data_IF_309243947111
#
_entry.id   IF_309243947111
#
_cell.length_a   1.000
_cell.length_b   1.000
_cell.length_c   1.000
_cell.angle_alpha   90.00
_cell.angle_beta   90.00
_cell.angle_gamma   90.00
#
_symmetry.space_group_name_H-M   'P 1'
#
loop_
_entity.id
_entity.type
_entity.pdbx_description
1 polymer ?
#
# COMPACT_ATOMS: atom_id res chain seq x y z
N UNK A 1 1.92 6.67 19.43
CA UNK A 1 0.46 6.73 19.17
C UNK A 1 0.38 5.59 19.68
N UNK A 2 -0.56 5.38 21.01
CA UNK A 2 -1.15 3.92 20.98
C UNK A 2 -1.89 3.36 20.37
N UNK A 3 -2.01 1.60 20.84
CA UNK A 3 -2.77 0.65 19.72
C UNK A 3 -3.60 0.95 19.60
N UNK A 4 -5.08 1.55 20.94
CA UNK A 4 -6.11 2.12 20.81
C UNK A 4 -6.48 3.40 20.15
N UNK A 5 -5.42 4.19 19.92
CA UNK A 5 -5.65 5.37 19.43
C UNK A 5 -5.11 5.16 17.99
N UNK A 6 -4.58 4.47 17.39
CA UNK A 6 -4.48 4.00 15.86
C UNK A 6 -6.16 2.67 15.47
N UNK A 7 -6.32 2.48 16.36
CA UNK A 7 -7.46 1.27 16.24
C UNK A 7 -8.61 2.20 16.28
N UNK A 8 -9.17 3.23 16.93
CA UNK A 8 -9.88 4.19 16.73
C UNK A 8 -9.90 5.07 15.68
N UNK A 9 -8.57 5.82 14.99
CA UNK A 9 -8.33 6.28 14.47
C UNK A 9 -8.77 5.51 12.76
N UNK A 10 -8.55 4.48 12.74
CA UNK A 10 -8.41 3.75 11.48
C UNK A 10 -9.85 2.81 11.40
N UNK A 11 -10.89 3.28 12.69
CA UNK A 11 -12.25 2.72 12.31
C UNK A 11 -12.99 3.58 11.72
N UNK A 12 -12.56 5.14 11.81
CA UNK A 12 -13.57 5.98 11.33
C UNK A 12 -13.15 6.34 9.66
N UNK A 13 -11.95 5.78 9.47
CA UNK A 13 -11.58 5.99 8.12
C UNK A 13 -12.01 4.42 7.52
N UNK A 14 -11.87 3.62 7.67
CA UNK A 14 -12.44 2.85 7.06
C UNK A 14 -13.63 2.11 7.97
N UNK A 15 -14.63 2.41 7.87
CA UNK A 15 -16.04 2.74 8.58
C UNK A 15 -16.86 0.87 8.05
N UNK A 16 -16.69 0.98 7.03
CA UNK A 16 -17.75 -0.43 6.02
C UNK A 16 -16.77 -0.99 6.28
N UNK A 17 -15.45 -1.27 6.59
CA UNK A 17 -14.68 -2.83 6.61
C UNK A 17 -15.07 -3.12 8.66
N UNK A 18 -14.86 -4.49 8.02
CA UNK A 18 -14.91 -5.37 8.99
C UNK A 18 -13.81 -5.08 10.44
N UNK A 19 -14.41 -4.79 11.67
CA UNK A 19 -13.62 -5.02 12.24
C UNK A 19 -11.90 -5.70 12.50
N UNK A 20 -12.13 -6.97 12.45
CA UNK A 20 -11.04 -7.64 11.91
C UNK A 20 -9.80 -6.92 11.08
N UNK A 21 -10.39 -6.53 9.51
CA UNK A 21 -9.54 -5.75 8.89
C UNK A 21 -8.78 -4.35 9.62
N UNK A 22 -9.38 -4.06 10.19
CA UNK A 22 -9.26 -2.52 10.80
C UNK A 22 -8.05 -2.96 12.19
N UNK A 23 -8.24 -4.09 12.68
CA UNK A 23 -7.00 -5.07 13.87
C UNK A 23 -5.87 -5.20 13.12
N UNK A 24 -6.41 -6.10 11.92
CA UNK A 24 -4.78 -6.41 11.23
C UNK A 24 -4.25 -5.55 10.76
N UNK A 25 -4.49 -4.19 10.12
CA UNK A 25 -4.08 -2.99 9.42
C UNK A 25 -2.75 -2.28 10.99
N UNK A 26 -3.50 -2.06 12.00
CA UNK A 26 -2.80 -1.97 13.39
C UNK A 26 -1.89 -2.98 13.68
N UNK A 27 -2.09 -4.16 13.71
CA UNK A 27 -1.20 -5.29 13.81
C UNK A 27 0.50 -5.12 12.99
N UNK A 28 -0.03 -4.82 11.74
CA UNK A 28 0.54 -4.83 10.83
C UNK A 28 1.68 -3.10 10.76
N UNK A 29 1.07 -2.34 11.47
CA UNK A 29 1.61 -1.01 11.52
C UNK A 29 2.59 -1.22 13.09
N UNK A 30 1.86 -1.79 13.78
CA UNK A 30 2.94 -1.89 14.91
C UNK A 30 4.14 -3.05 15.27
N UNK A 31 3.84 -3.95 14.54
CA UNK A 31 4.76 -4.94 14.22
C UNK A 31 5.34 -4.55 13.05
N UNK A 32 5.80 -3.42 12.96
CA UNK A 32 6.52 -2.89 11.56
C UNK A 32 6.42 -4.09 10.49
N UNK A 33 5.56 -4.79 10.03
CA UNK A 33 5.23 -5.60 8.66
C UNK A 33 5.11 -4.81 7.48
N UNK A 34 6.10 -5.86 6.83
CA UNK A 34 6.20 -5.68 5.18
C UNK A 34 5.90 -7.03 4.40
N UNK A 35 5.33 -7.30 3.15
CA UNK A 35 5.39 -8.57 2.39
C UNK A 35 6.03 -8.62 1.21
N UNK A 36 7.02 -9.39 1.06
CA UNK A 36 7.68 -9.75 -0.46
C UNK A 36 6.47 -9.71 -1.44
N UNK A 37 6.27 -9.48 -2.54
CA UNK A 37 5.32 -10.03 -3.50
C UNK A 37 5.87 -11.34 -4.23
N UNK A 38 5.05 -11.85 -4.83
CA UNK A 38 5.66 -12.99 -5.99
C UNK A 38 6.35 -13.05 -6.63
N UNK A 39 6.41 -11.49 -7.56
CA UNK A 39 7.25 -11.32 -8.82
C UNK A 39 8.49 -10.77 -7.86
N UNK A 40 9.97 -10.99 -8.16
CA UNK A 40 11.02 -10.57 -8.12
C UNK A 40 11.05 -8.83 -8.04
N UNK A 41 11.71 -8.50 -6.40
CA UNK A 41 11.64 -6.68 -6.72
C UNK A 41 10.42 -6.07 -5.77
N UNK A 42 9.73 -6.57 -5.36
CA UNK A 42 8.25 -5.99 -5.22
C UNK A 42 8.22 -6.45 -3.72
N UNK A 43 7.56 -5.11 -3.12
CA UNK A 43 7.29 -5.31 -1.87
C UNK A 43 5.53 -4.44 -1.47
N UNK A 44 5.51 -5.14 -0.58
CA UNK A 44 4.29 -4.33 0.31
C UNK A 44 4.51 -3.38 1.04
N UNK A 45 4.33 -2.20 1.61
CA UNK A 45 4.97 -1.53 2.74
C UNK A 45 3.53 -0.86 3.58
N UNK A 46 3.26 -0.52 4.54
CA UNK A 46 1.96 0.14 4.92
C UNK A 46 2.67 1.47 5.29
N UNK A 47 2.22 2.70 4.84
CA UNK A 47 2.39 4.10 4.42
C UNK A 47 1.92 3.95 6.03
N UNK A 48 2.74 5.37 6.26
CA UNK A 48 2.44 5.54 7.94
C UNK A 48 2.79 7.01 8.51
N UNK A 49 2.33 7.78 6.72
CA UNK A 49 2.03 9.17 6.27
C UNK A 49 1.75 9.78 5.28
N UNK A 50 1.56 10.96 5.01
CA UNK A 50 1.24 11.27 3.76
C UNK A 50 2.86 11.59 3.38
N UNK A 51 2.37 11.11 1.62
CA UNK A 51 3.91 11.83 0.80
C UNK A 51 3.81 13.07 0.72
N UNK A 52 4.29 14.32 1.28
CA UNK A 52 4.46 15.43 0.98
C UNK A 52 5.75 16.06 0.94
N UNK A 53 6.79 15.26 1.62
CA UNK A 53 8.16 16.18 1.52
C UNK A 53 8.76 15.85 0.15
N UNK A 54 8.96 17.32 -0.23
CA UNK A 54 9.37 16.43 -1.84
C UNK A 54 11.16 16.39 -1.72
N UNK A 55 11.78 15.85 -2.56
CA UNK A 55 13.25 15.14 -2.46
C UNK A 55 12.94 14.43 -4.21
N UNK A 56 14.37 15.28 -4.58
CA UNK A 56 15.05 14.78 -5.66
C UNK A 56 13.72 14.63 -7.27
N UNK A 57 13.29 15.11 -6.98
CA UNK A 57 12.06 14.87 -7.99
C UNK A 57 10.82 13.89 -7.45
N UNK A 58 10.87 13.49 -6.21
CA UNK A 58 9.76 12.20 -5.42
C UNK A 58 9.28 13.12 -4.42
N UNK A 59 8.35 12.38 -3.97
CA UNK A 59 7.63 12.89 -2.59
C UNK A 59 8.47 11.78 -1.73
N UNK A 60 8.98 11.96 -0.05
CA UNK A 60 9.22 10.96 0.81
C UNK A 60 7.79 10.61 1.64
N UNK A 61 7.35 9.51 1.99
CA UNK A 61 6.61 9.16 2.65
C UNK A 61 7.32 8.16 3.87
N UNK A 62 7.05 7.73 4.85
CA UNK A 62 7.48 7.31 6.27
C UNK A 62 6.71 5.85 6.00
N UNK A 63 7.09 4.89 6.24
CA UNK A 63 6.49 3.05 5.91
C UNK A 63 7.08 2.02 6.70
N UNK A 64 6.20 1.36 6.96
CA UNK A 64 7.12 0.01 7.77
C UNK A 64 7.73 -0.38 7.30
N UNK A 65 9.23 -0.94 7.98
CA UNK A 65 10.00 -1.91 7.61
C UNK A 65 11.66 -0.91 6.99
N UNK A 66 11.13 0.22 6.08
CA UNK A 66 12.16 0.31 5.57
C UNK A 66 12.03 2.10 5.54
N UNK A 67 11.50 2.52 6.59
CA UNK A 67 11.54 3.95 7.24
C UNK A 67 11.23 5.19 6.35
N UNK A 68 11.46 4.81 4.87
CA UNK A 68 11.67 5.92 4.09
C UNK A 68 10.86 5.44 2.59
N UNK A 69 10.05 5.55 1.90
CA UNK A 69 9.93 5.29 0.26
C UNK A 69 9.45 6.39 -0.08
N UNK A 70 9.84 6.42 -1.49
CA UNK A 70 10.23 7.64 -2.49
C UNK A 70 8.64 7.39 -3.33
N UNK A 71 7.58 8.45 -3.71
CA UNK A 71 6.82 8.16 -4.61
C UNK A 71 7.14 9.67 -5.72
N UNK A 72 6.58 9.14 -6.78
CA UNK A 72 6.33 10.34 -8.06
C UNK A 72 4.88 10.71 -7.71
N UNK A 73 4.91 12.15 -8.06
CA UNK A 73 3.93 13.17 -7.69
C UNK A 73 2.69 12.46 -7.68
N UNK A 74 2.36 11.85 -9.84
CA UNK A 74 0.89 10.98 -9.88
C UNK A 74 0.76 9.65 -8.75
N UNK A 75 1.66 9.30 -8.15
CA UNK A 75 1.36 8.48 -7.24
C UNK A 75 0.94 9.15 -5.32
N UNK A 76 2.33 10.00 -5.31
CA UNK A 76 2.18 10.61 -4.17
C UNK A 76 0.60 11.49 -3.23
N UNK A 77 -0.44 11.89 -4.61
CA UNK A 77 -1.39 12.36 -4.15
C UNK A 77 -2.06 11.14 -3.00
N UNK A 78 -2.26 10.08 -3.32
CA UNK A 78 -2.69 8.77 -3.11
C UNK A 78 -2.31 8.27 -1.39
N UNK A 79 -1.03 8.82 -1.20
CA UNK A 79 -0.36 8.33 -0.19
C UNK A 79 -0.89 8.69 0.92
N UNK A 80 -1.83 7.99 1.72
CA UNK A 80 -2.45 8.43 3.34
C UNK A 80 -1.79 7.42 3.95
N UNK A 81 -1.54 7.53 5.53
CA UNK A 81 -1.19 6.80 6.79
C UNK A 81 -2.58 5.59 6.46
N UNK A 82 -1.90 4.05 6.81
CA UNK A 82 -2.64 2.94 6.52
C UNK A 82 -2.89 2.61 5.02
N UNK A 83 -2.66 3.45 3.99
CA UNK A 83 -2.99 2.56 2.90
C UNK A 83 -1.36 2.06 2.55
N UNK A 84 -1.43 0.90 1.60
CA UNK A 84 -0.21 0.36 0.98
C UNK A 84 -0.02 0.72 -0.12
N UNK A 85 1.39 0.63 0.41
CA UNK A 85 2.58 1.02 -1.03
C UNK A 85 2.93 -0.05 -2.26
N UNK A 86 2.82 -0.13 -2.71
CA UNK A 86 3.53 -1.15 -3.83
C UNK A 86 4.98 -0.46 -4.61
N UNK A 87 6.10 -0.67 -3.82
CA UNK A 87 7.69 -0.79 -4.18
C UNK A 87 8.09 -1.62 -4.29
N UNK A 88 9.33 -0.87 -5.56
CA UNK A 88 10.03 -1.38 -6.38
C UNK A 88 11.52 -1.40 -5.52
N UNK A 89 12.09 -2.52 -4.95
CA UNK A 89 13.73 -2.12 -4.23
C UNK A 89 14.54 -1.76 -5.25
N UNK A 90 15.37 -0.59 -5.99
CA UNK A 90 16.39 -0.69 -6.78
C UNK A 90 17.50 -0.30 -6.02
N UNK A 91 18.46 -0.85 -5.65
CA UNK A 91 19.57 -1.21 -4.69
C UNK A 91 19.15 -0.96 -3.85
N UNK A 92 19.29 0.50 -3.75
CA UNK A 92 18.97 1.27 -2.28
C UNK A 92 17.99 2.10 -1.96
N UNK A 93 17.16 2.64 -3.37
CA UNK A 93 16.56 3.19 -3.16
C UNK A 93 14.87 2.27 -3.41
N UNK A 94 13.82 2.73 -2.63
CA UNK A 94 12.21 2.08 -2.58
C UNK A 94 11.52 2.65 -3.31
N UNK A 95 11.04 2.34 -4.37
CA UNK A 95 10.23 3.82 -5.01
C UNK A 95 8.62 2.93 -4.82
N UNK A 96 8.03 3.66 -4.59
CA UNK A 96 6.47 3.40 -5.01
C UNK A 96 5.96 3.43 -6.05
N UNK A 97 5.37 2.77 -7.25
CA UNK A 97 5.00 3.05 -8.59
C UNK A 97 3.18 3.03 -7.98
N UNK A 98 2.79 2.12 -7.25
CA UNK A 98 1.01 1.89 -6.72
C UNK A 98 1.17 2.12 -5.22
N UNK A 99 -0.59 2.69 -5.25
CA UNK A 99 -0.70 2.91 -3.78
C UNK A 99 -2.24 2.33 -3.40
N UNK A 100 -2.07 0.85 -2.64
CA UNK A 100 -3.22 0.11 -2.45
C UNK A 100 -4.17 0.76 -1.31
N UNK A 101 -5.58 0.69 -1.16
CA UNK A 101 -6.25 0.24 0.18
C UNK A 101 -5.53 -0.67 0.87
N UNK A 102 -6.19 -0.98 2.17
CA UNK A 102 -6.06 -2.00 3.04
C UNK A 102 -6.84 -3.14 2.45
N UNK A 103 -7.87 -2.75 2.05
CA UNK A 103 -8.69 -4.02 1.69
C UNK A 103 -8.59 -4.25 0.28
N UNK A 104 -8.15 -3.94 -0.85
CA UNK A 104 -7.72 -4.29 -1.89
C UNK A 104 -6.41 -4.85 -2.01
N UNK A 105 -5.51 -5.01 -1.02
CA UNK A 105 -4.26 -5.98 -0.82
C UNK A 105 -4.55 -7.40 -0.27
N UNK A 106 -5.22 -6.99 1.24
CA UNK A 106 -5.92 -8.14 1.47
C UNK A 106 -6.26 -8.77 0.69
N UNK A 107 -6.90 -8.73 -0.41
CA UNK A 107 -8.22 -9.51 -1.11
C UNK A 107 -6.79 -10.06 -2.52
N UNK A 108 -6.48 -8.94 -2.90
CA UNK A 108 -4.87 -9.29 -3.65
C UNK A 108 -4.44 -10.69 -3.16
N UNK A 109 -3.87 -10.42 -2.29
CA UNK A 109 -2.98 -11.62 -0.96
C UNK A 109 -3.68 -13.20 -1.18
N UNK A 110 -4.92 -12.83 -0.67
CA UNK A 110 -5.78 -14.42 -0.95
C UNK A 110 -6.03 -14.72 -2.11
N UNK A 111 -6.09 -14.37 -3.65
CA UNK A 111 -5.90 -14.82 -4.40
C UNK A 111 -4.68 -15.67 -4.88
N UNK A 112 -3.97 -15.68 -4.54
CA UNK A 112 -2.26 -16.40 -4.73
C UNK A 112 -1.70 -16.10 -6.15
N UNK A 113 -2.31 -15.51 -7.00
CA UNK A 113 -1.90 -15.52 -8.86
C UNK A 113 -0.99 -14.30 -8.74
N UNK A 114 0.18 -15.03 -9.27
CA UNK A 114 1.57 -14.42 -9.79
C UNK A 114 1.57 -13.56 -10.58
N UNK A 115 0.44 -14.60 -11.40
CA UNK A 115 0.43 -13.67 -13.24
C UNK A 115 -0.47 -12.02 -12.89
N UNK A 116 -1.43 -12.49 -12.12
CA UNK A 116 -2.79 -11.08 -11.67
C UNK A 116 -1.58 -9.85 -10.90
N UNK A 117 -0.19 -10.37 -10.01
CA UNK A 117 0.53 -9.10 -9.91
C UNK A 117 1.19 -8.51 -11.04
N UNK A 118 1.67 -9.47 -11.82
CA UNK A 118 2.52 -8.90 -12.94
C UNK A 118 1.68 -8.12 -14.06
N UNK A 119 0.17 -8.36 -14.33
CA UNK A 119 -0.30 -7.66 -14.74
C UNK A 119 -0.81 -6.62 -14.50
N UNK A 120 -1.14 -6.68 -12.86
CA UNK A 120 -0.91 -5.25 -11.79
C UNK A 120 -0.38 -4.10 -11.91
N UNK A 121 1.52 -4.78 -12.08
CA UNK A 121 2.42 -4.35 -11.83
C UNK A 121 2.74 -3.36 -13.67
N UNK A 122 2.33 -4.18 -14.41
CA UNK A 122 2.69 -3.97 -15.95
C UNK A 122 1.54 -2.91 -16.10
N UNK A 123 0.24 -2.89 -15.65
CA UNK A 123 -0.53 -1.90 -16.27
C UNK A 123 -0.42 -0.43 -15.76
N UNK A 124 -0.43 0.27 -16.49
CA UNK A 124 -0.27 2.03 -16.18
C UNK A 124 -1.30 2.69 -16.16
N UNK A 125 -2.42 2.02 -16.54
CA UNK A 125 -3.57 3.17 -15.92
C UNK A 125 -3.78 3.27 -14.49
N UNK A 126 -3.95 2.85 -13.66
CA UNK A 126 -3.99 2.92 -12.16
C UNK A 126 -2.82 3.37 -11.29
N UNK A 127 -2.37 4.59 -10.72
CA UNK A 127 -1.73 4.63 -9.70
C UNK A 127 -2.42 4.86 -7.94
N UNK A 128 -3.70 4.09 -7.92
CA UNK A 128 -4.53 3.94 -6.69
C UNK A 128 -5.04 2.42 -7.39
N UNK A 129 -5.63 1.92 -6.39
CA UNK A 129 -6.23 0.42 -6.78
C UNK A 129 -7.03 0.66 -4.95
N UNK A 130 -7.89 0.82 -5.01
CA UNK A 130 -9.39 0.67 -4.10
C UNK A 130 -9.99 -0.36 -4.67
N UNK A 131 -11.35 -0.46 -3.85
CA UNK A 131 -12.07 -2.00 -4.17
C UNK A 131 -12.78 -2.09 -5.31
N UNK A 132 -13.00 -0.39 -6.23
CA UNK A 132 -13.95 -0.42 -7.56
C UNK A 132 -12.38 -1.05 -8.94
N UNK A 133 -11.30 -0.12 -8.37
CA UNK A 133 -10.57 -0.79 -9.67
C UNK A 133 -10.01 -2.05 -9.30
N UNK A 134 -9.69 -2.61 -8.27
CA UNK A 134 -9.62 -4.42 -8.13
C UNK A 134 -10.71 -4.88 -8.76
N UNK A 135 -11.92 -4.38 -8.67
CA UNK A 135 -12.79 -5.45 -8.67
C UNK A 135 -13.01 -5.62 -10.70
N UNK A 136 -12.73 -4.18 -11.26
CA UNK A 136 -12.81 -3.64 -12.77
C UNK A 136 -11.31 -4.58 -13.25
N UNK A 137 -10.09 -4.90 -12.62
CA UNK A 137 -8.59 -5.48 -12.89
C UNK A 137 -9.51 -6.72 -12.97
N UNK A 138 -10.31 -7.57 -12.36
CA UNK A 138 -10.45 -8.71 -11.77
C UNK A 138 -11.35 -9.20 -12.89
N UNK A 139 -12.11 -8.47 -13.56
CA UNK A 139 -13.08 -8.91 -14.55
C UNK A 139 -12.94 -8.99 -15.97
N UNK A 140 -12.04 -7.81 -16.33
CA UNK A 140 -11.01 -7.86 -17.69
C UNK A 140 -10.05 -9.52 -17.72
N UNK A 141 -10.14 -9.80 -16.57
CA UNK A 141 -9.27 -11.05 -17.48
C UNK A 141 -10.12 -11.89 -17.55
#
# INVERSE_FOLDING_TARGET
MSKDNLLNHFKRIFKDSKAKVVKDLVEAIKGDKYWKAKTKDYLFLVALSRARIPYKGYYIAKATHFKRVLLRDTVAKYCRRGRILMAKKNKELIIAEKVLSWEAFVKLMKKDNKEFLEGLILNSNFQFIGKRELAHLIRVK
#
